data_IF_368786882579
#
_entry.id   IF_368786882579
#
_cell.length_a   1.000
_cell.length_b   1.000
_cell.length_c   1.000
_cell.angle_alpha   90.00
_cell.angle_beta   90.00
_cell.angle_gamma   90.00
#
_symmetry.space_group_name_H-M   'P 1'
#
loop_
_entity.id
_entity.type
_entity.pdbx_description
1 polymer ?
#
# COMPACT_ATOMS: atom_id res chain seq x y z
N UNK A 1 4.38 5.57 -14.89
CA UNK A 1 5.31 4.77 -14.65
C UNK A 1 5.90 4.73 -12.67
N UNK A 2 6.53 5.65 -12.35
CA UNK A 2 7.45 5.34 -11.28
C UNK A 2 6.23 5.71 -9.75
N UNK A 3 5.42 6.39 -10.23
CA UNK A 3 4.10 6.12 -9.06
C UNK A 3 3.16 4.69 -8.58
N UNK A 4 3.44 4.30 -9.96
CA UNK A 4 2.80 2.44 -9.85
C UNK A 4 3.61 2.26 -9.56
N UNK A 5 4.69 2.06 -10.30
CA UNK A 5 5.76 1.22 -9.60
C UNK A 5 5.92 1.31 -8.24
N UNK A 6 6.16 2.77 -7.39
CA UNK A 6 6.48 2.77 -5.71
C UNK A 6 5.03 1.76 -5.63
N UNK A 7 3.93 1.90 -5.91
CA UNK A 7 2.66 2.04 -5.18
C UNK A 7 2.75 0.39 -5.17
N UNK A 8 3.32 -0.51 -5.99
CA UNK A 8 3.11 -1.87 -6.15
C UNK A 8 4.35 -2.66 -5.00
N UNK A 9 5.29 -1.48 -5.08
CA UNK A 9 6.33 -2.35 -4.18
C UNK A 9 6.09 -1.96 -2.41
N UNK A 10 5.39 -0.97 -2.23
CA UNK A 10 4.98 -0.55 -1.23
C UNK A 10 3.86 -1.57 -0.42
N UNK A 11 3.01 -1.73 -1.46
CA UNK A 11 1.56 -2.63 -1.64
C UNK A 11 2.22 -4.22 -1.59
N UNK A 12 3.08 -4.69 -1.96
CA UNK A 12 4.14 -6.12 -1.81
C UNK A 12 4.22 -5.78 0.03
N UNK A 13 5.12 -5.02 0.27
CA UNK A 13 6.18 -4.98 1.15
C UNK A 13 4.75 -4.50 2.47
N UNK A 14 4.18 -4.34 2.49
CA UNK A 14 2.68 -4.13 3.17
C UNK A 14 2.12 -5.51 3.77
N UNK A 15 2.11 -6.66 2.51
CA UNK A 15 2.34 -8.00 2.80
C UNK A 15 3.09 -8.40 3.41
N UNK A 16 4.24 -8.35 4.12
CA UNK A 16 5.30 -8.84 4.55
C UNK A 16 4.98 -8.22 6.32
N UNK A 17 5.69 -7.27 6.19
CA UNK A 17 5.66 -6.36 7.32
C UNK A 17 4.54 -5.62 7.49
N UNK A 18 4.54 -4.82 8.64
CA UNK A 18 3.18 -3.68 9.42
C UNK A 18 3.40 -2.55 8.46
N UNK A 19 2.23 -1.92 8.10
CA UNK A 19 1.87 -0.53 7.52
C UNK A 19 3.42 0.66 7.29
N UNK A 20 3.26 0.82 8.99
CA UNK A 20 4.20 1.82 9.51
C UNK A 20 5.35 1.30 8.54
N UNK A 21 5.76 0.19 8.96
CA UNK A 21 7.18 -0.04 8.34
C UNK A 21 7.34 0.03 7.19
N UNK A 22 6.80 -0.46 6.34
CA UNK A 22 6.30 -0.26 4.80
C UNK A 22 6.55 1.12 4.43
N UNK A 23 5.76 2.48 5.32
CA UNK A 23 5.92 4.03 4.99
C UNK A 23 7.47 3.81 4.91
N UNK A 24 7.63 3.69 6.31
CA UNK A 24 9.20 3.86 6.68
C UNK A 24 10.58 3.76 5.84
N UNK A 25 10.02 2.36 5.37
CA UNK A 25 10.94 2.05 4.23
C UNK A 25 11.17 2.85 2.92
N UNK A 26 9.71 3.17 2.58
CA UNK A 26 9.80 3.48 1.00
C UNK A 26 9.83 5.06 0.98
N UNK A 27 9.56 5.77 2.25
CA UNK A 27 9.20 7.39 2.67
C UNK A 27 10.66 7.62 1.73
N UNK A 28 11.74 7.09 2.44
CA UNK A 28 13.07 8.06 2.15
C UNK A 28 13.28 7.74 0.95
N UNK A 29 13.58 6.73 -0.04
CA UNK A 29 13.68 5.97 -0.76
C UNK A 29 12.84 7.34 -2.02
N UNK A 30 11.29 7.10 -1.85
CA UNK A 30 10.31 7.84 -2.44
C UNK A 30 11.16 9.77 -2.49
N UNK A 31 11.41 9.84 -1.42
CA UNK A 31 12.03 11.49 -0.88
C UNK A 31 13.25 11.87 -1.85
N UNK A 32 14.07 11.06 -2.17
CA UNK A 32 15.66 11.29 -2.29
C UNK A 32 15.30 11.16 -4.31
N UNK A 33 14.51 10.18 -4.88
CA UNK A 33 14.05 10.01 -6.23
C UNK A 33 13.41 11.34 -6.69
N UNK A 34 12.61 12.20 -5.74
CA UNK A 34 12.39 13.55 -6.33
C UNK A 34 13.29 14.82 -6.28
N UNK A 35 14.53 14.38 -5.61
CA UNK A 35 15.67 15.35 -5.75
C UNK A 35 16.43 15.31 -6.83
N UNK A 36 15.87 13.81 -7.63
CA UNK A 36 16.96 13.48 -8.64
C UNK A 36 16.32 13.55 -10.15
N UNK A 37 14.70 13.74 -9.85
CA UNK A 37 13.90 14.00 -11.43
C UNK A 37 13.15 15.12 -11.72
N UNK A 38 13.53 15.42 -12.40
CA UNK A 38 12.88 16.88 -12.86
C UNK A 38 10.71 16.50 -12.87
N UNK A 39 10.11 17.31 -12.54
CA UNK A 39 8.56 17.13 -12.88
C UNK A 39 8.17 16.50 -12.40
N UNK A 40 8.65 15.14 -11.38
CA UNK A 40 8.41 14.49 -10.51
C UNK A 40 7.20 15.27 -9.61
N UNK A 41 5.81 14.51 -9.31
CA UNK A 41 4.82 15.03 -8.39
C UNK A 41 5.13 14.30 -6.94
N UNK A 42 5.84 15.32 -6.60
CA UNK A 42 6.04 14.55 -5.02
C UNK A 42 4.78 14.48 -4.40
N UNK A 43 3.92 15.09 -4.28
CA UNK A 43 2.93 15.08 -3.69
C UNK A 43 1.89 13.61 -4.31
N UNK A 44 1.83 13.36 -5.31
CA UNK A 44 1.25 12.18 -6.17
C UNK A 44 1.81 11.47 -5.39
N UNK A 45 3.17 10.98 -5.32
CA UNK A 45 3.92 10.14 -4.98
C UNK A 45 3.32 9.71 -3.43
N UNK A 46 3.96 10.52 -2.07
CA UNK A 46 3.39 10.04 -1.28
C UNK A 46 2.02 9.73 -0.91
N UNK A 47 1.37 10.38 -1.46
CA UNK A 47 -0.07 10.02 -1.68
C UNK A 47 -0.62 8.32 -1.86
N UNK A 48 0.64 8.29 -3.22
CA UNK A 48 0.48 6.80 -3.51
C UNK A 48 1.28 5.89 -2.56
N UNK A 49 2.15 6.04 -1.60
CA UNK A 49 2.53 5.51 -0.72
C UNK A 49 1.62 5.29 0.30
N UNK A 50 1.63 6.32 0.95
CA UNK A 50 0.56 6.26 1.83
C UNK A 50 -0.54 5.35 1.73
N UNK A 51 -1.63 5.30 0.63
CA UNK A 51 -2.36 4.62 0.20
C UNK A 51 -2.42 3.41 0.33
N UNK A 52 -1.07 2.75 -0.76
CA UNK A 52 -0.90 1.69 -0.95
C UNK A 52 0.20 0.93 0.86
N UNK A 53 0.13 1.51 1.73
CA UNK A 53 0.32 0.93 2.80
C UNK A 53 -0.71 0.72 3.54
N UNK A 54 -2.03 1.60 3.10
CA UNK A 54 -2.96 1.29 3.87
C UNK A 54 -3.64 0.32 3.28
N UNK A 55 -3.35 -0.31 2.28
CA UNK A 55 -4.01 -1.58 1.43
C UNK A 55 -3.78 -3.15 2.38
N UNK A 56 -3.62 -3.04 3.75
CA UNK A 56 -3.38 -4.34 4.65
C UNK A 56 -4.73 -5.00 4.96
N UNK A 57 -5.03 -5.71 3.64
CA UNK A 57 -6.00 -6.69 3.69
C UNK A 57 -5.53 -8.36 3.67
N UNK A 58 -4.25 -8.36 3.19
CA UNK A 58 -3.95 -9.58 2.84
C UNK A 58 -3.68 -10.71 3.94
N UNK A 59 -2.55 -10.18 4.83
CA UNK A 59 -2.43 -10.31 5.77
C UNK A 59 -2.94 -10.35 7.52
N UNK A 60 -3.03 -11.48 8.31
CA UNK A 60 -3.24 -11.03 9.63
C UNK A 60 -2.34 -10.20 10.39
N UNK A 61 -0.94 -10.22 10.28
CA UNK A 61 -0.07 -9.76 11.08
C UNK A 61 0.08 -8.01 10.75
N UNK A 62 -0.20 -7.84 9.21
CA UNK A 62 -0.19 -6.64 8.61
C UNK A 62 -1.42 -5.40 9.28
N UNK A 63 -1.88 -5.84 10.21
CA UNK A 63 -2.59 -4.96 11.24
C UNK A 63 -2.77 -4.81 12.30
N UNK A 64 -3.05 -4.54 13.43
CA UNK A 64 -3.57 -4.85 15.40
C UNK A 64 -4.45 -5.34 15.04
N UNK A 65 -5.76 -4.79 14.15
CA UNK A 65 -6.97 -4.79 14.67
C UNK A 65 -7.23 -6.34 14.18
N UNK A 66 -6.52 -6.87 12.47
CA UNK A 66 -6.42 -7.82 11.75
C UNK A 66 -6.18 -9.35 12.41
N UNK A 67 -4.93 -9.00 14.07
CA UNK A 67 -4.73 -9.71 14.61
C UNK A 67 -5.85 -10.11 15.99
N UNK A 68 -6.34 -8.99 15.80
CA UNK A 68 -7.39 -9.14 17.53
C UNK A 68 -8.50 -9.71 16.82
N UNK A 69 -9.24 -10.43 15.66
CA UNK A 69 -10.13 -11.08 15.61
C UNK A 69 -9.56 -12.64 14.76
N UNK A 70 -8.23 -12.63 14.81
CA UNK A 70 -7.69 -13.60 14.14
C UNK A 70 -7.72 -15.00 14.68
N UNK A 71 -7.08 -14.67 16.09
CA UNK A 71 -7.33 -15.81 17.63
C UNK A 71 -9.07 -15.80 18.22
N UNK A 72 -9.37 -14.79 18.69
CA UNK A 72 -10.16 -14.81 18.76
C UNK A 72 -11.78 -15.67 18.02
N UNK A 73 -11.50 -14.93 17.05
CA UNK A 73 -12.69 -15.02 15.77
C UNK A 73 -12.22 -16.55 14.88
N UNK A 74 -11.60 -17.14 15.26
CA UNK A 74 -11.28 -18.36 14.43
C UNK A 74 -11.10 -18.30 13.00
N UNK A 75 -10.49 -17.25 12.82
CA UNK A 75 -10.16 -17.11 11.69
C UNK A 75 -8.79 -17.49 10.71
N UNK A 76 -8.69 -18.34 9.72
CA UNK A 76 -7.44 -18.67 9.28
C UNK A 76 -6.46 -17.66 8.67
N UNK A 77 -5.11 -17.63 8.14
CA UNK A 77 -4.91 -17.23 7.65
C UNK A 77 -5.45 -17.03 5.90
N UNK A 78 -5.64 -18.67 5.52
CA UNK A 78 -6.16 -18.64 4.12
C UNK A 78 -7.65 -17.21 4.08
N UNK A 79 -8.44 -17.62 4.99
CA UNK A 79 -9.77 -16.58 4.94
C UNK A 79 -9.39 -14.67 4.75
N UNK A 80 -8.35 -14.34 4.93
CA UNK A 80 -7.73 -13.02 4.88
C UNK A 80 -7.01 -12.90 3.37
N UNK A 81 -6.76 -13.98 2.79
CA UNK A 81 -5.95 -14.22 1.16
C UNK A 81 -7.36 -14.05 0.75
N UNK A 82 -8.13 -14.86 1.49
CA UNK A 82 -9.15 -15.12 -0.21
C UNK A 82 -9.97 -14.05 -0.36
N UNK A 83 -10.38 -13.48 0.91
CA UNK A 83 -11.31 -11.69 1.17
C UNK A 83 -10.36 -10.74 0.65
N UNK A 84 -9.02 -10.50 1.40
CA UNK A 84 -8.46 -9.05 1.51
C UNK A 84 -7.65 -9.35 -0.08
N UNK A 85 -7.45 -10.43 -0.66
CA UNK A 85 -6.78 -10.30 -2.29
C UNK A 85 -7.62 -9.61 -3.47
N UNK A 86 -8.47 -10.24 -3.33
CA UNK A 86 -9.50 -9.33 -4.35
C UNK A 86 -9.86 -8.14 -4.19
N UNK A 87 -10.51 -7.64 -2.97
CA UNK A 87 -10.64 -6.54 -2.34
C UNK A 87 -9.30 -5.45 -2.29
N UNK A 88 -8.03 -5.94 -1.97
CA UNK A 88 -6.85 -5.05 -2.57
C UNK A 88 -6.56 -4.69 -3.73
N UNK A 89 -7.03 -6.24 -4.64
CA UNK A 89 -7.06 -5.18 -6.42
C UNK A 89 -8.49 -4.25 -6.94
N UNK A 90 -9.29 -4.27 -6.43
CA UNK A 90 -10.17 -3.60 -6.24
C UNK A 90 -9.55 -2.00 -6.01
N UNK A 91 -9.60 -1.89 -4.67
CA UNK A 91 -8.68 -0.80 -4.07
C UNK A 91 -7.42 -0.53 -4.72
N UNK A 92 -6.33 -0.89 -4.96
CA UNK A 92 -5.55 -0.70 -6.20
C UNK A 92 -5.78 -0.39 -7.32
N UNK A 93 -6.84 -0.46 -7.91
CA UNK A 93 -7.44 0.16 -9.00
C UNK A 93 -8.07 1.55 -8.99
N UNK A 94 -8.40 1.62 -7.81
CA UNK A 94 -9.66 2.64 -7.24
C UNK A 94 -8.67 3.92 -7.53
N UNK A 95 -7.58 3.18 -6.04
CA UNK A 95 -6.44 4.56 -5.89
C UNK A 95 -5.47 4.88 -7.14
N UNK A 96 -5.03 4.15 -7.74
CA UNK A 96 -4.06 4.30 -9.02
C UNK A 96 -5.21 5.49 -10.10
N UNK A 97 -6.69 4.87 -10.38
CA UNK A 97 -7.51 5.66 -11.18
C UNK A 97 -7.49 7.14 -10.92
N UNK A 98 -8.04 7.40 -9.28
CA UNK A 98 -8.08 8.49 -8.39
C UNK A 98 -6.60 9.09 -8.38
N UNK A 99 -5.29 8.70 -8.43
CA UNK A 99 -4.19 9.42 -8.22
C UNK A 99 -3.89 10.21 -9.80
N UNK A 100 -4.01 9.32 -10.46
CA UNK A 100 -4.20 9.36 -12.22
C UNK A 100 -4.86 10.63 -12.44
N UNK A 101 -5.98 10.54 -12.11
CA UNK A 101 -7.09 11.76 -12.43
C UNK A 101 -6.96 13.06 -11.80
N UNK A 102 -6.41 13.22 -10.44
CA UNK A 102 -6.15 14.46 -9.62
C UNK A 102 -5.30 15.03 -9.86
N UNK A 103 -4.44 14.28 -9.80
CA UNK A 103 -2.82 14.91 -10.21
C UNK A 103 -2.53 15.13 -12.06
N UNK A 104 -3.76 14.86 -12.98
CA UNK A 104 -3.12 14.88 -14.35
C UNK A 104 -2.12 14.36 -14.47
N UNK A 105 -1.97 12.68 -14.08
CA UNK A 105 -0.39 12.63 -14.65
C UNK A 105 -1.10 10.86 -15.59
#
# INVERSE_FOLDING_TARGET
GIIIGLYLVTLLLTSFVTHIAAVSIVFPIAFAMGAGIPGLNMAAVFVAIAFAASASFHAPFSYQTNLMIYGPGGYKFKDFLKVGLPFSLIYSVLVITFILVYYKI
#
